data_IF_262619349104
#
_entry.id   IF_262619349104
#
_cell.length_a   1.000
_cell.length_b   1.000
_cell.length_c   1.000
_cell.angle_alpha   90.00
_cell.angle_beta   90.00
_cell.angle_gamma   90.00
#
_symmetry.space_group_name_H-M   'P 1'
#
loop_
_entity.id
_entity.type
_entity.pdbx_description
1 polymer ?
#
# COMPACT_ATOMS: atom_id res chain seq x y z
N UNK A 1 14.26 0.73 -9.83
CA UNK A 1 13.56 1.14 -10.19
C UNK A 1 13.01 2.39 -9.72
N UNK A 2 13.72 3.83 -9.86
CA UNK A 2 13.18 5.19 -9.36
C UNK A 2 12.23 5.83 -9.74
N UNK A 3 11.16 5.24 -10.72
CA UNK A 3 9.93 5.82 -11.56
C UNK A 3 9.04 6.10 -10.30
N UNK A 4 9.07 7.58 -9.34
CA UNK A 4 8.01 8.07 -9.10
C UNK A 4 7.21 8.97 -9.93
N UNK A 5 5.98 9.04 -9.48
CA UNK A 5 4.84 10.19 -9.92
C UNK A 5 4.60 9.12 -11.71
N UNK A 6 3.67 8.09 -11.50
CA UNK A 6 2.98 7.66 -13.01
C UNK A 6 1.93 8.94 -13.34
N UNK A 7 1.75 9.05 -14.91
CA UNK A 7 0.99 9.69 -15.18
C UNK A 7 -0.81 8.58 -15.02
N UNK A 8 -1.76 8.89 -15.13
CA UNK A 8 -2.75 8.41 -14.55
C UNK A 8 -3.30 6.71 -15.06
N UNK A 9 -3.09 6.73 -16.61
CA UNK A 9 -2.99 5.48 -17.33
C UNK A 9 -1.61 4.07 -16.70
N UNK A 10 -0.81 4.82 -16.52
CA UNK A 10 0.35 3.69 -16.06
C UNK A 10 0.22 3.56 -14.51
N UNK A 11 -0.19 4.56 -13.84
CA UNK A 11 -0.91 4.49 -12.27
C UNK A 11 -1.87 3.56 -12.29
N UNK A 12 -3.03 3.94 -12.86
CA UNK A 12 -3.88 2.48 -13.02
C UNK A 12 -3.68 1.26 -13.51
N UNK A 13 -2.37 0.88 -14.37
CA UNK A 13 -2.33 0.04 -15.20
C UNK A 13 -1.19 -1.20 -13.58
N UNK A 14 -0.38 0.04 -12.76
CA UNK A 14 0.52 -0.93 -11.81
C UNK A 14 -0.29 -1.10 -10.79
N UNK A 15 -1.72 -0.41 -10.30
CA UNK A 15 -2.14 -0.51 -9.54
C UNK A 15 -3.38 -1.95 -9.55
N UNK A 16 -4.20 -2.04 -10.69
CA UNK A 16 -4.70 -2.97 -11.13
C UNK A 16 -4.00 -4.42 -11.08
N UNK A 17 -2.38 -4.29 -11.64
CA UNK A 17 -1.87 -5.70 -12.00
C UNK A 17 -1.19 -6.33 -10.68
N UNK A 18 -0.72 -4.95 -9.78
CA UNK A 18 -0.95 -5.99 -8.88
C UNK A 18 -1.86 -6.09 -7.36
N UNK A 19 -2.99 -5.73 -7.73
CA UNK A 19 -4.07 -6.13 -7.13
C UNK A 19 -4.51 -7.38 -7.61
N UNK A 20 -4.46 -7.57 -9.01
CA UNK A 20 -4.90 -8.91 -9.55
C UNK A 20 -3.57 -10.04 -9.31
N UNK A 21 -2.60 -9.50 -8.75
CA UNK A 21 -1.37 -10.77 -8.12
C UNK A 21 -1.44 -10.84 -6.74
N UNK A 22 -2.00 -9.98 -5.92
CA UNK A 22 -1.89 -10.22 -5.05
C UNK A 22 -3.28 -11.07 -4.64
N UNK A 23 -4.99 -10.54 -5.91
CA UNK A 23 -5.78 -11.82 -5.43
C UNK A 23 -5.09 -13.45 -5.65
N UNK A 24 -4.63 -13.72 -6.26
CA UNK A 24 -4.04 -14.71 -6.60
C UNK A 24 -3.35 -15.37 -5.66
N UNK A 25 -2.47 -14.78 -4.99
CA UNK A 25 -1.60 -15.05 -3.70
C UNK A 25 -2.66 -15.35 -2.87
N UNK A 26 -3.23 -14.74 -2.90
CA UNK A 26 -4.25 -14.68 -1.29
C UNK A 26 -5.34 -16.04 -1.67
N UNK A 27 -5.83 -16.20 -2.64
CA UNK A 27 -6.78 -16.83 -3.07
C UNK A 27 -5.77 -18.85 -3.34
N UNK A 28 -4.51 -18.41 -2.91
CA UNK A 28 -3.77 -19.68 -2.69
C UNK A 28 -3.60 -20.17 -1.09
N UNK A 29 -3.81 -18.85 -0.50
CA UNK A 29 -3.48 -19.29 0.99
C UNK A 29 -2.63 -18.63 1.36
N UNK A 30 -1.97 -17.83 0.60
CA UNK A 30 -0.57 -17.10 0.74
C UNK A 30 -0.70 -15.54 0.84
N UNK A 31 -0.01 -14.89 2.18
CA UNK A 31 -0.50 -13.59 2.05
C UNK A 31 1.43 -13.30 1.91
N UNK A 32 1.93 -12.23 0.87
CA UNK A 32 2.72 -11.58 0.57
C UNK A 32 3.87 -11.10 1.74
N UNK A 33 3.23 -10.54 2.65
CA UNK A 33 3.50 -9.90 3.75
C UNK A 33 5.15 -8.55 3.76
N UNK A 34 5.25 -8.35 2.49
CA UNK A 34 6.20 -7.34 1.86
C UNK A 34 6.04 -6.44 1.12
N UNK A 35 5.06 -6.13 0.64
CA UNK A 35 4.45 -5.21 -0.42
C UNK A 35 5.07 -4.00 0.11
N UNK A 36 6.23 -3.53 -1.21
CA UNK A 36 6.29 -2.24 -1.05
C UNK A 36 6.96 -2.01 -2.57
N UNK A 37 7.79 -0.50 -3.34
CA UNK A 37 7.74 -0.19 -4.17
C UNK A 37 8.68 -1.10 -4.77
N UNK A 38 9.74 -1.36 -3.56
CA UNK A 38 11.31 -2.38 -3.94
C UNK A 38 11.21 -3.16 -4.71
N UNK A 39 9.53 -4.08 -3.94
CA UNK A 39 9.61 -5.43 -4.68
C UNK A 39 8.69 -5.38 -5.74
N UNK A 40 8.74 -4.55 -6.75
CA UNK A 40 7.76 -4.16 -7.87
C UNK A 40 8.26 -3.88 -8.54
N UNK A 41 8.46 -4.82 -10.00
CA UNK A 41 9.44 -4.56 -11.04
C UNK A 41 8.21 -4.24 -12.08
N UNK A 42 9.19 -3.35 -13.11
CA UNK A 42 8.00 -2.99 -14.19
C UNK A 42 9.07 -4.11 -15.46
N UNK A 43 7.65 -5.00 -16.01
CA UNK A 43 8.65 -5.92 -17.01
C UNK A 43 7.37 -5.27 -18.41
N UNK A 44 8.15 -4.51 -19.41
CA UNK A 44 7.02 -4.09 -20.51
C UNK A 44 6.29 -3.37 -20.10
N UNK A 45 6.47 -2.56 -18.80
CA UNK A 45 5.15 -1.69 -18.40
C UNK A 45 3.68 -2.09 -17.36
N UNK A 46 4.24 -3.62 -17.13
CA UNK A 46 3.58 -4.74 -16.89
C UNK A 46 3.78 -4.71 -15.38
N UNK A 47 2.96 -4.53 -14.12
CA UNK A 47 3.93 -4.72 -12.46
C UNK A 47 4.29 -6.31 -12.49
N UNK A 48 5.13 -6.97 -11.69
CA UNK A 48 5.58 -8.03 -11.39
C UNK A 48 6.20 -7.84 -9.58
N UNK A 49 5.35 -8.89 -8.81
CA UNK A 49 5.86 -8.53 -7.58
C UNK A 49 6.90 -9.72 -7.33
N UNK A 50 7.52 -9.43 -6.88
CA UNK A 50 8.75 -10.33 -5.96
C UNK A 50 9.26 -10.01 -4.78
N UNK A 51 9.96 -11.24 -4.21
CA UNK A 51 10.31 -11.32 -3.08
C UNK A 51 9.16 -11.21 -1.33
N UNK A 52 8.80 -12.75 -1.80
CA UNK A 52 7.65 -12.48 -0.56
C UNK A 52 8.47 -12.45 0.57
N UNK A 53 7.85 -12.24 1.60
CA UNK A 53 8.50 -11.81 3.17
C UNK A 53 8.44 -13.32 3.81
N UNK A 54 9.01 -14.45 2.94
CA UNK A 54 8.95 -15.78 3.85
C UNK A 54 10.34 -15.87 4.58
N UNK A 55 11.22 -14.89 5.01
CA UNK A 55 12.41 -15.06 5.86
C UNK A 55 11.26 -14.57 7.47
N UNK A 56 10.65 -13.57 7.21
CA UNK A 56 9.83 -13.09 8.07
C UNK A 56 8.74 -14.12 9.42
N UNK A 57 8.22 -15.21 8.68
CA UNK A 57 7.73 -16.39 9.77
C UNK A 57 7.95 -16.84 10.77
N UNK A 58 9.56 -16.30 11.16
CA UNK A 58 9.61 -17.42 12.34
C UNK A 58 9.76 -15.99 13.23
N UNK A 59 10.16 -14.71 12.72
CA UNK A 59 10.63 -13.15 13.61
C UNK A 59 9.65 -12.42 13.58
N UNK A 60 7.96 -12.84 12.87
CA UNK A 60 7.24 -11.61 13.47
C UNK A 60 6.72 -11.35 14.38
N UNK A 61 6.93 -12.70 15.56
CA UNK A 61 6.40 -12.13 16.65
C UNK A 61 7.67 -11.85 18.10
N UNK A 62 9.11 -11.16 16.74
CA UNK A 62 9.75 -10.89 18.18
C UNK A 62 10.26 -9.46 17.81
N UNK A 63 9.88 -8.44 16.63
CA UNK A 63 9.64 -7.41 16.07
C UNK A 63 9.63 -6.04 17.60
N UNK A 64 9.03 -6.29 18.43
CA UNK A 64 9.29 -5.76 19.90
C UNK A 64 10.08 -6.24 20.85
N UNK A 65 11.21 -6.99 20.81
CA UNK A 65 11.54 -7.47 22.17
C UNK A 65 13.56 -7.02 21.50
N UNK A 66 13.63 -7.00 20.41
CA UNK A 66 14.63 -6.65 20.03
C UNK A 66 15.10 -4.75 19.72
N UNK A 67 13.90 -4.51 19.49
CA UNK A 67 14.05 -2.84 18.87
C UNK A 67 14.77 -3.12 17.52
N UNK A 68 14.77 -4.17 17.11
CA UNK A 68 15.13 -4.11 15.54
C UNK A 68 14.33 -4.31 14.44
N UNK A 69 13.58 -3.40 13.90
CA UNK A 69 12.33 -3.85 12.99
C UNK A 69 13.01 -4.01 11.48
N UNK A 70 12.93 -5.56 11.23
CA UNK A 70 13.16 -5.72 9.98
C UNK A 70 11.71 -5.38 9.11
N UNK A 71 12.86 -4.33 8.08
CA UNK A 71 11.54 -3.81 6.90
C UNK A 71 11.91 -2.43 6.35
N UNK A 72 11.13 -1.80 5.61
CA UNK A 72 11.08 -0.11 5.08
C UNK A 72 9.74 0.18 5.83
N UNK A 73 9.94 0.54 7.20
CA UNK A 73 9.37 0.82 8.51
C UNK A 73 7.63 1.84 7.35
N UNK A 74 8.05 2.76 6.64
CA UNK A 74 6.73 3.38 6.05
C UNK A 74 6.08 2.49 5.36
N UNK A 75 5.96 1.20 4.73
CA UNK A 75 5.65 -0.16 4.13
C UNK A 75 5.00 -0.88 5.35
N UNK A 76 5.09 -0.73 6.43
CA UNK A 76 4.58 -2.14 7.70
C UNK A 76 3.19 -1.58 8.23
N UNK A 77 2.48 -2.59 7.87
CA UNK A 77 0.95 -1.99 7.89
C UNK A 77 1.08 -1.35 9.55
N UNK A 78 -0.52 -0.77 9.76
CA UNK A 78 -0.38 -0.13 11.19
C UNK A 78 -1.13 -1.85 12.81
N UNK A 79 -1.43 -2.14 12.09
CA UNK A 79 -2.17 -3.58 12.70
C UNK A 79 -0.50 -4.50 12.93
N UNK A 80 0.16 -4.64 12.43
CA UNK A 80 1.59 -5.15 12.05
C UNK A 80 2.48 -4.66 12.98
N UNK A 81 2.79 -3.36 13.14
CA UNK A 81 3.43 -2.13 14.22
C UNK A 81 2.72 -2.92 15.39
N UNK A 82 1.06 -3.14 15.77
CA UNK A 82 0.63 -2.86 17.01
C UNK A 82 0.93 -4.57 17.26
N UNK A 83 1.61 -5.35 16.65
CA UNK A 83 1.77 -6.75 17.05
C UNK A 83 0.17 -7.70 17.11
N UNK A 84 -0.15 -7.44 16.23
CA UNK A 84 -1.86 -7.78 15.16
C UNK A 84 -1.24 -9.07 14.40
N UNK A 85 -2.01 -10.08 14.37
CA UNK A 85 -1.89 -10.89 13.03
C UNK A 85 -1.61 -10.42 11.65
N UNK A 86 -0.96 -10.93 10.78
CA UNK A 86 -0.87 -10.79 9.61
C UNK A 86 -1.88 -11.35 8.84
N UNK A 87 -2.58 -10.53 7.89
CA UNK A 87 -3.19 -10.90 7.40
C UNK A 87 -3.67 -10.07 5.96
N UNK A 88 -4.38 -11.28 4.79
CA UNK A 88 -4.66 -10.35 3.38
C UNK A 88 -4.93 -8.59 3.53
N UNK A 89 -5.46 -7.98 4.28
CA UNK A 89 -5.28 -6.80 5.48
C UNK A 89 -4.01 -5.57 4.63
N UNK A 90 -3.22 -6.98 5.53
CA UNK A 90 -1.68 -5.77 5.61
C UNK A 90 -1.16 -6.00 4.15
N UNK A 91 -1.07 -6.82 3.78
CA UNK A 91 -0.99 -6.85 1.95
C UNK A 91 -1.86 -5.62 1.10
N UNK A 92 -3.04 -5.45 1.48
CA UNK A 92 -3.93 -4.51 0.58
C UNK A 92 -3.23 -3.12 1.24
N UNK A 93 -3.38 -3.14 2.63
CA UNK A 93 -2.17 -1.51 3.01
C UNK A 93 -1.18 -1.63 2.80
N UNK A 94 -0.26 -2.33 2.22
CA UNK A 94 1.08 -2.37 1.49
C UNK A 94 1.06 -1.53 0.19
N UNK A 95 -0.06 -2.29 -0.86
CA UNK A 95 -0.91 -1.93 -2.15
C UNK A 95 -0.85 -0.80 -1.53
N UNK A 96 -1.57 -0.33 -1.08
CA UNK A 96 -2.13 1.38 -0.94
C UNK A 96 -1.01 2.25 -0.91
N UNK A 97 0.02 1.52 0.22
CA UNK A 97 1.14 2.99 0.43
C UNK A 97 1.77 2.98 -1.29
N UNK A 98 2.30 1.71 -1.40
CA UNK A 98 2.97 1.42 -2.89
C UNK A 98 2.46 2.19 -3.84
N UNK A 99 1.11 2.35 -4.06
CA UNK A 99 -0.03 3.01 -4.88
C UNK A 99 0.15 4.50 -4.72
N UNK A 100 -0.05 4.66 -3.38
CA UNK A 100 0.17 6.22 -3.26
C UNK A 100 1.86 6.90 -3.73
N UNK A 101 2.89 5.86 -3.57
CA UNK A 101 4.26 6.25 -3.78
C UNK A 101 4.13 6.72 -5.29
N UNK A 102 3.46 5.60 -5.75
CA UNK A 102 3.57 5.75 -7.45
C UNK A 102 3.08 7.16 -8.37
N UNK A 103 1.89 7.46 -7.19
CA UNK A 103 1.24 8.17 -7.45
C UNK A 103 1.73 10.04 -6.82
N UNK A 104 2.83 10.15 -5.96
CA UNK A 104 2.67 10.92 -5.68
C UNK A 104 4.63 11.52 -5.56
N UNK A 105 5.23 9.93 -6.17
CA UNK A 105 6.67 10.00 -6.42
C UNK A 105 7.61 10.16 -5.31
N UNK A 106 6.90 10.23 -3.88
CA UNK A 106 7.41 10.26 -2.53
C UNK A 106 7.01 9.05 -1.63
N UNK A 107 7.70 8.51 -0.56
CA UNK A 107 6.71 7.71 0.26
C UNK A 107 5.96 8.38 1.26
N UNK A 108 4.52 8.00 1.15
CA UNK A 108 3.51 8.46 2.20
C UNK A 108 3.20 9.16 3.27
N UNK A 109 4.67 8.18 4.20
CA UNK A 109 4.76 8.65 5.62
C UNK A 109 5.99 9.04 6.13
N UNK A 110 7.06 9.24 4.62
CA UNK A 110 8.13 9.92 4.62
C UNK A 110 9.01 9.28 4.60
N UNK A 111 10.33 9.87 5.54
CA UNK A 111 11.30 9.32 5.35
C UNK A 111 11.89 9.82 6.89
N UNK A 112 13.39 9.37 6.93
CA UNK A 112 13.60 9.75 8.89
C UNK A 112 13.84 8.93 9.59
N UNK A 113 14.05 9.07 10.95
CA UNK A 113 13.99 8.09 12.28
C UNK A 113 12.60 7.22 11.95
N UNK A 114 13.55 6.10 11.87
CA UNK A 114 12.34 4.66 12.11
C UNK A 114 11.04 4.80 12.93
N UNK A 115 11.63 5.25 14.42
CA UNK A 115 10.15 6.06 14.89
C UNK A 115 9.42 6.73 14.86
N UNK A 116 9.73 7.90 13.95
CA UNK A 116 8.90 9.14 13.66
C UNK A 116 8.49 7.97 12.19
N UNK A 117 8.54 7.73 11.20
CA UNK A 117 7.91 7.17 10.26
C UNK A 117 7.06 5.96 11.08
N UNK A 118 6.91 4.89 11.72
CA UNK A 118 6.22 4.25 12.44
C UNK A 118 4.99 5.27 13.22
N UNK A 119 5.41 6.28 14.41
CA UNK A 119 4.25 6.95 14.81
C UNK A 119 3.57 7.56 13.67
N UNK A 120 4.22 7.82 12.31
CA UNK A 120 3.25 8.16 11.40
C UNK A 120 2.34 7.32 10.62
N UNK A 121 2.29 6.22 10.56
CA UNK A 121 2.19 4.90 10.11
C UNK A 121 1.10 4.50 11.21
N UNK A 122 1.31 4.64 12.16
CA UNK A 122 0.05 4.04 13.20
C UNK A 122 -1.16 5.52 13.51
N UNK A 123 -0.33 6.47 13.59
CA UNK A 123 -1.41 7.55 13.46
C UNK A 123 -2.42 8.09 12.11
N UNK A 124 -1.80 7.32 11.24
CA UNK A 124 -2.79 7.23 10.17
C UNK A 124 -2.79 8.81 9.41
N UNK A 125 -1.57 9.01 9.77
CA UNK A 125 -0.90 10.53 8.95
C UNK A 125 0.09 10.23 7.98
N UNK A 126 -0.35 10.01 6.72
CA UNK A 126 0.12 10.03 5.15
C UNK A 126 0.82 11.23 4.49
N UNK A 127 1.45 12.21 4.63
CA UNK A 127 1.79 12.83 3.57
C UNK A 127 1.72 12.97 1.88
N UNK A 128 0.49 13.02 1.67
CA UNK A 128 -0.41 12.93 0.14
C UNK A 128 -0.49 13.65 -0.41
N UNK A 129 -0.15 15.51 -0.10
CA UNK A 129 0.70 16.80 -0.99
C UNK A 129 1.04 16.59 -2.22
N UNK A 130 1.72 15.80 -2.60
CA UNK A 130 2.25 15.06 -3.90
C UNK A 130 1.10 14.20 -4.75
N UNK A 131 0.05 13.72 -4.09
CA UNK A 131 -0.75 13.12 -5.03
C UNK A 131 -1.77 14.08 -5.51
N UNK A 132 -2.33 13.37 -6.90
CA UNK A 132 -3.19 14.50 -7.63
C UNK A 132 -4.76 14.41 -6.40
N UNK A 133 -5.54 15.64 -6.43
CA UNK A 133 -6.31 16.05 -5.66
C UNK A 133 -7.52 15.20 -5.52
N UNK A 134 -7.77 14.50 -6.91
CA UNK A 134 -8.76 13.55 -7.45
C UNK A 134 -8.97 12.28 -6.78
N UNK A 135 -7.66 11.77 -6.25
CA UNK A 135 -7.14 10.56 -5.87
C UNK A 135 -7.03 10.80 -4.64
N UNK A 136 -6.46 12.06 -3.66
CA UNK A 136 -5.95 11.94 -2.52
C UNK A 136 -7.03 11.22 -1.18
N UNK A 137 -7.97 11.95 -1.02
CA UNK A 137 -9.40 11.31 -0.68
C UNK A 137 -9.24 9.64 -0.73
N UNK A 138 -9.20 8.92 -1.79
CA UNK A 138 -9.18 7.56 -1.75
C UNK A 138 -8.04 6.80 -1.40
N UNK A 139 -7.01 7.09 -1.78
CA UNK A 139 -5.61 7.06 -1.28
C UNK A 139 -5.57 6.68 0.78
N UNK A 140 -6.09 8.04 0.86
CA UNK A 140 -5.69 8.36 2.31
C UNK A 140 -6.85 7.48 3.30
N UNK A 141 -7.65 7.06 2.50
CA UNK A 141 -8.59 5.84 2.69
C UNK A 141 -8.40 4.63 2.94
N UNK A 142 -7.58 4.86 1.96
CA UNK A 142 -7.06 2.87 1.67
C UNK A 142 -5.67 2.62 3.08
N UNK A 143 -5.50 3.68 3.40
CA UNK A 143 -4.05 3.89 4.25
C UNK A 143 -4.88 3.76 5.35
N UNK A 144 -6.11 4.01 5.67
CA UNK A 144 -6.71 4.11 6.87
C UNK A 144 -6.16 2.70 8.09
N UNK A 145 -5.61 3.27 9.53
CA UNK A 145 -5.02 2.41 10.64
C UNK A 145 -5.77 1.05 10.74
N UNK A 146 -7.66 1.43 10.66
CA UNK A 146 -8.17 0.22 11.17
C UNK A 146 -8.34 -0.55 9.77
N UNK A 147 -8.07 -1.84 9.80
CA UNK A 147 -8.71 -2.23 8.82
C UNK A 147 -10.01 -2.50 7.84
N UNK A 148 -10.97 -2.69 8.96
CA UNK A 148 -12.18 -2.28 8.52
C UNK A 148 -12.38 -0.67 8.50
N UNK A 149 -11.76 0.30 8.25
CA UNK A 149 -12.32 1.29 7.74
C UNK A 149 -12.03 1.49 6.33
N UNK A 150 -10.67 0.84 5.56
CA UNK A 150 -9.98 0.25 4.46
C UNK A 150 -11.62 0.08 3.30
N UNK A 151 -11.26 1.38 2.37
CA UNK A 151 -12.11 0.72 1.27
C UNK A 151 -11.49 -0.61 0.61
N UNK A 152 -12.72 -1.35 0.12
CA UNK A 152 -12.33 -2.73 -0.68
C UNK A 152 -10.94 -2.41 -1.83
N UNK A 153 -10.33 -3.26 -2.28
CA UNK A 153 -9.17 -3.05 -3.00
C UNK A 153 -9.97 -2.80 -4.34
N UNK A 154 -10.62 -3.85 -4.95
CA UNK A 154 -11.81 -3.83 -5.94
C UNK A 154 -12.32 -1.91 -5.94
N UNK A 155 -12.72 -1.45 -5.37
CA UNK A 155 -13.53 -0.17 -5.29
C UNK A 155 -12.20 1.07 -5.50
N UNK A 156 -10.99 0.59 -4.84
CA UNK A 156 -9.19 1.61 -5.21
C UNK A 156 -9.26 0.94 -6.65
N UNK A 157 -9.23 0.02 -7.03
CA UNK A 157 -8.75 -0.12 -8.53
C UNK A 157 -10.40 0.49 -9.40
N UNK A 158 -11.46 0.43 -9.30
CA UNK A 158 -12.39 0.85 -10.05
C UNK A 158 -12.31 2.34 -10.09
N UNK A 159 -12.06 2.74 -9.14
CA UNK A 159 -11.88 4.74 -8.74
C UNK A 159 -10.41 5.37 -9.75
N UNK A 160 -9.42 4.33 -9.05
CA UNK A 160 -8.31 4.59 -10.24
C UNK A 160 -8.77 4.48 -11.69
N UNK A 161 -9.52 3.21 -12.34
CA UNK A 161 -9.96 3.35 -13.49
C UNK A 161 -10.42 4.48 -14.02
N UNK A 162 -11.59 4.87 -13.74
CA UNK A 162 -12.34 6.19 -13.60
C UNK A 162 -11.66 7.28 -14.04
N UNK A 163 -10.64 7.77 -12.62
CA UNK A 163 -9.53 8.55 -12.92
C UNK A 163 -8.30 8.46 -13.93
N UNK A 164 -8.12 7.32 -14.49
CA UNK A 164 -7.37 6.70 -15.48
C UNK A 164 -7.88 7.64 -16.81
N UNK A 165 -9.16 7.51 -16.75
CA UNK A 165 -10.43 8.12 -18.07
C UNK A 165 -10.60 9.72 -18.30
N UNK A 166 -10.22 10.21 -17.42
CA UNK A 166 -10.44 11.40 -16.72
C UNK A 166 -11.73 11.97 -16.17
N UNK A 167 -12.53 10.87 -15.37
CA UNK A 167 -14.05 10.67 -14.81
C UNK A 167 -13.00 10.77 -13.47
N UNK A 168 -14.11 11.97 -12.33
CA UNK A 168 -13.96 12.00 -11.19
C UNK A 168 -13.95 10.48 -9.93
N UNK A 169 -12.66 10.49 -9.59
CA UNK A 169 -12.66 9.19 -9.13
C UNK A 169 -13.55 9.01 -7.44
N UNK A 170 -14.45 9.93 -7.39
CA UNK A 170 -14.94 10.17 -6.36
C UNK A 170 -16.61 9.63 -6.22
N UNK A 171 -16.76 8.92 -7.57
CA UNK A 171 -18.11 8.22 -8.02
C UNK A 171 -18.21 6.70 -7.23
N UNK A 172 -17.20 6.05 -6.51
CA UNK A 172 -16.74 4.91 -6.24
C UNK A 172 -16.84 5.12 -4.44
N UNK A 173 -17.07 5.58 -3.90
CA UNK A 173 -16.36 5.59 -2.70
C UNK A 173 -17.69 6.40 -1.75
N UNK A 174 -18.58 5.74 -1.46
CA UNK A 174 -19.49 5.86 -0.18
C UNK A 174 -18.88 5.60 0.92
N UNK A 175 -18.58 6.63 1.34
CA UNK A 175 -18.27 7.04 2.75
C UNK A 175 -19.14 6.51 4.15
N UNK A 176 -18.60 5.15 4.00
CA UNK A 176 -19.33 4.55 5.60
C UNK A 176 -18.69 5.41 6.55
N UNK A 177 -20.27 6.48 6.42
CA UNK A 177 -19.75 7.32 7.83
C UNK A 177 -20.09 6.21 9.21
#
# INVERSE_FOLDING_TARGET
AERGLLPPGELYRVAHGLAEALDAIHGAGVIHRDVKPANVLLVDGEPVLIDFGIAHVADDVRLTMAGVVMGTPGYLAPEVISGQDVTPATDWWGWAATTAFAAGGVPPFGRGAMSAVLARVAQGEPDLRAVDPRIEPLLYAALAPDPAQRPHHHEVVAALESYAHGAPATAAIEVRR
#
